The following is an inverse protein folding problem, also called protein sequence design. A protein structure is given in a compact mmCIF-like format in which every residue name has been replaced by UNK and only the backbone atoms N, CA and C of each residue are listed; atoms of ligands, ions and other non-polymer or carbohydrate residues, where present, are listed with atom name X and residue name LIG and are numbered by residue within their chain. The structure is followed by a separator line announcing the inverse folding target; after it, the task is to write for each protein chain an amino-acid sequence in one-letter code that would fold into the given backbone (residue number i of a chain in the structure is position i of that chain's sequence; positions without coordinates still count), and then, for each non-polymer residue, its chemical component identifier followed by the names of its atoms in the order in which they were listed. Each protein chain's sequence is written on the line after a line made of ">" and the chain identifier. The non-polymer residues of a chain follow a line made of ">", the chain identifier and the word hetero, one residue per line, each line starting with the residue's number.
data_IF_063236985720
#
_entry.id   IF_063236985720
#
_cell.length_a   1.000
_cell.length_b   1.000
_cell.length_c   1.000
_cell.angle_alpha   90.00
_cell.angle_beta   90.00
_cell.angle_gamma   90.00
#
_symmetry.space_group_name_H-M   'P 1'
#
loop_
_entity.id
_entity.type
_entity.pdbx_description
1 polymer ?
#
# COMPACT_ATOMS: atom_id res chain seq x y z
N UNK A 1 14.44 17.73 0.49
CA UNK A 1 13.80 16.90 0.42
C UNK A 1 14.99 15.90 0.89
N UNK A 2 15.12 15.41 1.97
CA UNK A 2 15.82 14.40 3.01
C UNK A 2 15.00 12.47 2.69
N UNK A 3 16.55 11.89 2.25
CA UNK A 3 16.07 10.49 2.03
C UNK A 3 16.81 9.88 3.11
N UNK A 4 16.58 8.97 3.78
CA UNK A 4 17.62 8.22 4.66
C UNK A 4 17.24 6.82 4.54
N UNK A 5 18.06 6.27 4.23
CA UNK A 5 18.67 4.41 3.99
C UNK A 5 18.89 3.73 5.27
N UNK A 6 18.02 3.41 6.18
CA UNK A 6 18.40 2.72 7.41
C UNK A 6 18.69 0.94 6.67
N UNK A 7 19.67 0.32 7.37
CA UNK A 7 19.91 -1.08 6.97
C UNK A 7 20.48 -1.61 8.34
N UNK A 8 20.87 -2.69 8.33
CA UNK A 8 21.45 -3.81 9.16
C UNK A 8 23.01 -4.03 8.29
N UNK A 9 23.75 -3.94 9.30
CA UNK A 9 25.36 -4.65 8.79
C UNK A 9 25.11 -6.00 8.06
N UNK A 10 26.20 -5.68 7.13
CA UNK A 10 25.83 -6.66 5.84
C UNK A 10 24.47 -6.89 5.35
N UNK A 11 23.63 -5.78 5.25
CA UNK A 11 22.13 -6.05 4.40
C UNK A 11 22.48 -6.46 2.67
N UNK A 12 22.13 -8.06 2.70
CA UNK A 12 21.91 -7.33 0.97
C UNK A 12 21.56 -7.30 -0.09
N UNK A 13 20.42 -6.21 0.44
CA UNK A 13 19.45 -5.39 0.12
C UNK A 13 19.93 -4.26 -0.32
N UNK A 14 20.88 -4.00 0.86
CA UNK A 14 21.45 -2.13 0.39
C UNK A 14 21.50 -2.15 -0.74
N UNK A 15 22.89 -2.02 -1.70
CA UNK A 15 23.11 -1.83 -3.14
C UNK A 15 21.56 -1.89 -3.77
N UNK A 16 20.65 -2.45 -3.77
CA UNK A 16 19.81 -2.64 -4.66
C UNK A 16 18.80 -1.33 -3.92
N UNK A 17 18.74 -1.11 -2.66
CA UNK A 17 17.83 -0.44 -2.83
C UNK A 17 18.35 1.13 -2.53
N UNK A 18 19.98 1.03 -2.76
CA UNK A 18 20.32 2.32 -2.77
C UNK A 18 20.53 2.77 -4.71
N UNK A 19 20.73 2.08 -5.20
CA UNK A 19 20.19 2.29 -6.27
C UNK A 19 19.04 2.33 -7.12
N UNK A 20 17.86 1.66 -6.50
CA UNK A 20 16.54 2.14 -6.52
C UNK A 20 16.04 3.40 -6.57
N UNK A 21 16.57 4.20 -5.14
CA UNK A 21 16.62 5.60 -4.50
C UNK A 21 17.10 6.39 -5.97
N UNK A 22 18.22 6.23 -6.15
CA UNK A 22 18.96 6.87 -7.14
C UNK A 22 18.36 7.29 -8.83
N UNK A 23 17.87 5.88 -9.01
CA UNK A 23 16.80 5.98 -10.37
C UNK A 23 15.75 6.65 -9.78
N UNK A 24 15.28 6.63 -8.48
CA UNK A 24 13.89 7.12 -8.63
C UNK A 24 14.09 8.84 -8.66
N UNK A 25 15.07 9.24 -8.42
CA UNK A 25 14.99 10.36 -8.23
C UNK A 25 15.44 11.15 -9.43
N UNK A 26 15.69 10.96 -10.24
CA UNK A 26 15.91 11.17 -11.85
C UNK A 26 16.44 12.69 -12.23
N UNK A 27 17.45 12.43 -11.27
CA UNK A 27 18.09 14.28 -11.60
C UNK A 27 17.74 15.13 -10.03
N UNK A 28 16.44 14.94 -9.57
CA UNK A 28 15.94 15.56 -8.51
C UNK A 28 17.16 15.92 -7.79
N UNK A 29 17.10 17.54 -7.23
CA UNK A 29 17.50 17.37 -5.59
C UNK A 29 17.07 17.17 -4.49
N UNK A 30 18.05 15.82 -3.77
CA UNK A 30 17.51 15.69 -2.34
C UNK A 30 18.95 15.06 -1.85
N UNK A 31 19.04 15.35 -0.41
CA UNK A 31 19.99 14.58 0.23
C UNK A 31 19.50 13.01 0.53
N UNK A 32 20.78 12.15 0.55
CA UNK A 32 20.77 10.43 0.76
C UNK A 32 21.89 10.45 1.17
N UNK A 33 21.17 10.15 2.71
CA UNK A 33 21.95 9.55 3.68
C UNK A 33 22.12 8.25 4.34
N UNK A 34 23.27 7.28 4.54
CA UNK A 34 23.06 5.38 4.33
C UNK A 34 23.19 5.78 6.13
N UNK A 35 22.69 5.27 6.92
CA UNK A 35 22.50 4.98 8.21
C UNK A 35 22.57 3.52 8.29
N UNK A 36 23.11 2.68 9.45
CA UNK A 36 23.72 1.44 9.82
C UNK A 36 22.71 1.42 10.90
N UNK A 37 21.95 0.38 11.05
CA UNK A 37 21.62 0.23 12.10
C UNK A 37 21.77 -1.22 13.13
N UNK A 38 22.74 -0.90 14.47
CA UNK A 38 23.55 -1.96 14.61
C UNK A 38 22.05 -3.19 15.69
N UNK A 39 21.61 -2.25 15.97
CA UNK A 39 20.84 -3.02 17.42
C UNK A 39 19.34 -2.69 17.83
N UNK A 40 18.18 -3.13 18.19
CA UNK A 40 17.39 -3.35 17.90
C UNK A 40 16.83 -1.68 18.59
N UNK A 41 17.35 -1.40 19.90
CA UNK A 41 17.52 -0.06 20.15
C UNK A 41 17.68 1.20 19.91
N UNK A 42 18.83 0.87 18.15
CA UNK A 42 18.63 2.04 17.60
C UNK A 42 17.14 2.00 16.78
N UNK A 43 17.22 0.65 16.00
CA UNK A 43 15.82 0.35 14.82
C UNK A 43 14.42 1.01 15.99
N UNK A 44 14.92 1.37 17.17
CA UNK A 44 13.42 2.17 17.76
C UNK A 44 13.38 3.27 17.58
N UNK A 45 14.67 3.86 17.68
CA UNK A 45 15.25 5.35 17.82
C UNK A 45 14.65 5.53 16.59
N UNK A 46 14.98 5.23 15.57
CA UNK A 46 14.91 5.55 14.14
C UNK A 46 13.88 5.21 13.55
N UNK A 47 13.13 4.18 14.20
CA UNK A 47 11.73 3.93 14.12
C UNK A 47 11.70 3.09 12.90
N UNK A 48 12.99 2.27 12.68
CA UNK A 48 13.32 0.96 11.73
C UNK A 48 12.63 0.28 12.46
N UNK A 49 11.03 -0.05 11.12
CA UNK A 49 10.33 -1.77 11.24
C UNK A 49 11.16 -2.60 10.41
N UNK A 50 11.84 -2.63 9.63
CA UNK A 50 12.64 -3.95 9.15
C UNK A 50 13.86 -2.77 7.96
N UNK A 51 14.99 -3.68 7.89
CA UNK A 51 16.00 -3.21 7.03
C UNK A 51 15.76 -3.90 5.60
N UNK A 52 15.76 -3.24 4.59
CA UNK A 52 16.00 -2.11 4.49
C UNK A 52 15.12 -0.98 4.68
N UNK A 53 15.00 0.05 4.94
CA UNK A 53 13.83 0.90 5.56
C UNK A 53 14.09 2.64 4.75
N UNK A 54 13.37 2.91 4.24
CA UNK A 54 13.69 4.53 3.33
C UNK A 54 12.64 4.73 3.50
N UNK A 55 13.31 6.39 4.41
CA UNK A 55 12.32 7.28 5.08
C UNK A 55 12.75 8.58 3.90
N UNK A 56 11.59 9.33 3.60
CA UNK A 56 11.16 10.60 3.23
C UNK A 56 11.01 11.81 4.05
N UNK A 57 11.75 12.75 4.13
CA UNK A 57 11.95 13.65 4.98
C UNK A 57 11.56 13.10 6.85
N UNK A 58 11.80 12.22 7.20
CA UNK A 58 11.74 11.28 8.45
C UNK A 58 10.94 10.55 8.50
N UNK A 59 9.80 10.38 7.04
CA UNK A 59 8.64 9.07 7.59
C UNK A 59 8.90 7.84 6.56
N UNK A 60 8.22 6.72 7.29
CA UNK A 60 8.59 5.63 5.61
C UNK A 60 6.91 5.62 5.00
N UNK A 61 7.11 5.77 3.74
CA UNK A 61 6.28 5.88 2.56
C UNK A 61 5.52 4.57 3.11
N UNK A 62 6.23 3.46 2.95
CA UNK A 62 5.67 1.91 3.39
C UNK A 62 5.51 1.40 4.39
N UNK A 63 5.48 1.97 5.75
CA UNK A 63 5.17 1.97 6.56
C UNK A 63 3.95 1.04 6.83
N UNK A 64 4.06 -0.14 7.53
CA UNK A 64 3.04 -0.70 8.07
C UNK A 64 2.41 -0.90 9.32
N UNK A 65 0.72 -0.34 9.40
CA UNK A 65 0.59 -0.09 10.77
C UNK A 65 0.65 -0.88 11.84
N UNK A 66 1.01 -0.64 13.09
CA UNK A 66 1.33 -1.15 14.55
C UNK A 66 2.39 -2.63 14.22
N UNK A 67 3.19 -2.22 12.89
CA UNK A 67 4.70 -3.07 13.11
C UNK A 67 5.61 -2.37 14.16
N UNK A 68 6.22 -3.85 15.08
CA UNK A 68 7.21 -3.20 15.97
C UNK A 68 8.44 -3.12 15.22
N UNK A 69 9.56 -2.27 15.93
CA UNK A 69 10.70 -1.92 15.89
C UNK A 69 11.68 -3.00 15.52
N UNK A 70 12.42 -3.38 14.64
CA UNK A 70 12.94 -4.51 14.64
C UNK A 70 14.07 -4.32 13.25
N UNK A 71 15.54 -5.29 13.41
CA UNK A 71 16.42 -5.28 12.57
C UNK A 71 16.36 -6.74 11.94
N UNK A 72 15.26 -7.04 11.51
CA UNK A 72 14.80 -7.95 10.79
C UNK A 72 14.51 -7.41 9.10
N UNK A 73 14.79 -8.37 8.33
CA UNK A 73 14.86 -8.14 6.65
C UNK A 73 13.20 -7.96 6.38
N UNK A 74 13.04 -6.75 5.14
CA UNK A 74 11.69 -6.31 4.97
C UNK A 74 11.96 -6.98 3.55
N UNK A 75 10.73 -7.07 3.13
CA UNK A 75 10.20 -7.73 2.08
C UNK A 75 9.06 -6.30 1.07
N UNK A 76 9.22 -6.30 0.25
CA UNK A 76 8.55 -5.44 -0.64
C UNK A 76 7.58 -6.20 -1.61
N UNK A 77 6.47 -5.99 -1.40
CA UNK A 77 5.77 -6.51 -3.16
C UNK A 77 5.45 -5.72 -3.89
N UNK A 78 6.20 -6.13 -5.13
CA UNK A 78 5.68 -5.51 -6.47
C UNK A 78 4.03 -6.01 -7.26
N UNK A 79 3.83 -4.81 -7.73
CA UNK A 79 2.56 -5.41 -8.61
C UNK A 79 1.91 -6.15 -9.43
N UNK A 80 3.17 -6.90 -9.87
CA UNK A 80 3.37 -8.30 -10.66
C UNK A 80 3.15 -9.64 -9.49
N UNK A 81 2.55 -9.12 -7.85
CA UNK A 81 2.82 -10.09 -7.07
C UNK A 81 4.43 -10.60 -6.33
N UNK A 82 5.18 -9.88 -7.17
CA UNK A 82 7.21 -10.67 -6.59
C UNK A 82 7.04 -9.84 -5.31
N UNK A 83 7.86 -11.03 -4.53
CA UNK A 83 8.61 -10.17 -3.40
C UNK A 83 9.81 -10.01 -3.48
N UNK A 84 10.41 -8.79 -3.22
CA UNK A 84 12.12 -8.07 -3.04
C UNK A 84 12.41 -7.70 -1.98
N UNK A 85 13.76 -7.93 -1.93
CA UNK A 85 14.36 -6.93 -0.61
C UNK A 85 14.29 -5.30 -0.78
N UNK A 86 13.64 -4.75 -1.82
CA UNK A 86 13.73 -3.47 -1.55
C UNK A 86 12.08 -2.97 -2.20
N UNK A 87 12.20 -1.69 -2.20
CA UNK A 87 10.99 -0.78 -3.06
C UNK A 87 11.09 -1.40 -4.16
N UNK A 88 9.96 -0.55 -5.41
CA UNK A 88 10.21 -0.71 -6.38
C UNK A 88 10.95 1.02 -7.06
N UNK A 89 11.16 1.09 -8.16
CA UNK A 89 11.29 2.23 -8.35
C UNK A 89 10.37 3.64 -8.83
N UNK A 90 9.12 2.56 -9.35
CA UNK A 90 7.83 3.52 -9.76
C UNK A 90 7.36 3.50 -7.94
N UNK A 91 7.10 2.65 -7.56
CA UNK A 91 7.08 3.07 -5.62
C UNK A 91 7.61 3.88 -4.76
N UNK A 92 8.80 4.17 -5.18
CA UNK A 92 10.01 5.27 -4.57
C UNK A 92 9.28 6.37 -5.32
N UNK A 93 9.17 6.52 -6.66
CA UNK A 93 8.92 8.00 -7.43
C UNK A 93 7.73 8.31 -6.88
N UNK A 94 6.49 7.25 -6.43
CA UNK A 94 5.40 7.97 -6.33
C UNK A 94 4.97 8.43 -4.75
N UNK A 95 6.23 7.51 -3.68
CA UNK A 95 6.73 8.51 -2.68
C UNK A 95 7.07 9.51 -2.98
N UNK A 96 8.09 9.81 -3.60
CA UNK A 96 9.10 11.28 -3.64
C UNK A 96 7.77 12.55 -4.27
N UNK A 97 6.75 11.98 -5.05
CA UNK A 97 6.10 12.99 -5.63
C UNK A 97 5.06 13.20 -4.64
N UNK A 98 4.21 12.25 -3.67
CA UNK A 98 3.48 12.52 -2.35
C UNK A 98 3.81 13.50 -1.35
N UNK A 99 5.17 13.25 -1.15
CA UNK A 99 6.15 13.88 -0.40
C UNK A 99 5.99 15.24 -1.05
N UNK A 100 6.62 15.75 -2.23
CA UNK A 100 6.88 17.16 -2.51
C UNK A 100 5.40 17.57 -2.83
N UNK A 101 4.40 17.01 -3.46
CA UNK A 101 3.02 17.40 -3.06
C UNK A 101 2.47 17.58 -1.65
N UNK A 102 2.84 17.07 -1.00
CA UNK A 102 2.05 17.42 0.26
C UNK A 102 2.34 18.67 1.24
N UNK A 103 3.62 19.57 0.74
CA UNK A 103 3.78 20.78 1.06
C UNK A 103 2.79 21.52 0.15
N UNK A 104 1.59 21.38 -0.78
CA UNK A 104 1.20 22.61 -1.37
C UNK A 104 -0.62 21.64 -1.16
N UNK A 105 -1.12 20.65 -0.59
CA UNK A 105 -2.67 20.48 -0.64
C UNK A 105 -2.98 19.68 0.64
N UNK A 106 -3.99 20.56 1.06
CA UNK A 106 -4.92 19.98 1.92
C UNK A 106 -5.82 19.31 1.17
N UNK A 107 -5.25 18.01 1.03
CA UNK A 107 -6.44 17.03 0.75
C UNK A 107 -6.24 15.83 1.90
N UNK A 108 -7.45 15.00 2.08
CA UNK A 108 -6.70 13.87 3.17
C UNK A 108 -6.36 12.90 2.76
N UNK A 109 -5.58 12.11 3.19
CA UNK A 109 -4.97 11.07 2.70
C UNK A 109 -5.06 10.10 2.31
N UNK A 110 -5.26 9.97 0.54
CA UNK A 110 -5.29 8.44 0.65
C UNK A 110 -4.29 7.43 0.89
N UNK A 111 -4.81 6.69 1.56
CA UNK A 111 -4.01 5.62 2.14
C UNK A 111 -3.12 5.04 0.97
N UNK A 112 -2.00 5.31 1.23
CA UNK A 112 -0.75 5.05 0.76
C UNK A 112 -0.32 3.21 0.74
N UNK A 113 -1.03 2.85 1.60
CA UNK A 113 -1.42 1.22 1.53
C UNK A 113 -2.86 0.99 1.44
N UNK A 114 -2.95 0.63 0.26
CA UNK A 114 -4.26 0.03 -0.09
C UNK A 114 -4.58 -0.90 1.34
N UNK A 115 -5.85 -1.93 1.03
CA UNK A 115 -6.91 -2.26 2.02
C UNK A 115 -5.75 -2.93 3.46
N UNK A 116 -5.08 -2.59 3.58
CA UNK A 116 -4.45 -3.15 4.68
C UNK A 116 -4.55 -1.95 5.88
N UNK A 117 -5.73 -2.61 6.72
CA UNK A 117 -6.04 -2.00 7.93
C UNK A 117 -7.81 -1.54 8.12
N UNK A 118 -8.32 -1.95 6.86
CA UNK A 118 -9.93 -1.67 6.79
C UNK A 118 -11.12 -2.97 6.91
N UNK A 119 -9.93 -4.29 7.13
CA UNK A 119 -10.94 -4.96 7.26
C UNK A 119 -11.61 -6.27 6.07
N UNK A 120 -11.51 -7.22 5.87
CA UNK A 120 -12.30 -8.06 4.74
C UNK A 120 -13.80 -7.77 4.01
N UNK A 121 -14.41 -6.92 5.14
CA UNK A 121 -15.73 -6.15 4.69
C UNK A 121 -15.76 -4.95 3.57
N UNK A 122 -16.74 -4.64 2.74
CA UNK A 122 -16.76 -3.59 2.23
C UNK A 122 -17.71 -2.58 3.05
N UNK A 123 -17.62 -0.90 3.27
CA UNK A 123 -18.74 -0.10 4.05
C UNK A 123 -19.69 -0.35 4.09
N UNK A 124 -20.65 -0.14 4.85
CA UNK A 124 -22.00 -0.40 4.83
C UNK A 124 -22.55 0.45 4.05
N UNK A 125 -21.99 1.29 3.78
CA UNK A 125 -22.21 2.26 2.76
C UNK A 125 -22.29 2.26 1.34
N UNK A 126 -23.39 3.15 1.04
CA UNK A 126 -23.49 3.19 -0.42
C UNK A 126 -23.76 1.50 -1.45
N UNK A 127 -24.15 0.57 -0.53
CA UNK A 127 -25.03 -0.45 -1.34
C UNK A 127 -23.42 -1.44 -1.55
N UNK A 128 -22.10 -1.16 -1.41
CA UNK A 128 -20.83 -1.53 -0.90
C UNK A 128 -21.03 -3.25 -0.86
N UNK A 129 -21.40 -2.95 0.89
CA UNK A 129 -21.35 -4.35 1.83
C UNK A 129 -22.65 -5.02 1.37
N UNK A 130 -23.52 -4.83 1.16
CA UNK A 130 -24.64 -5.85 0.59
C UNK A 130 -24.41 -6.41 -0.93
N UNK A 131 -24.08 -5.71 -1.98
CA UNK A 131 -23.25 -6.16 -3.45
C UNK A 131 -22.28 -7.19 -2.58
N UNK A 132 -21.29 -6.84 -1.87
CA UNK A 132 -20.04 -7.80 -1.78
C UNK A 132 -20.76 -9.32 -1.25
N UNK A 133 -21.68 -8.60 0.09
CA UNK A 133 -22.11 -10.08 0.62
C UNK A 133 -22.89 -11.29 -0.28
N UNK A 134 -24.06 -10.50 -0.86
CA UNK A 134 -24.58 -11.63 -1.89
C UNK A 134 -23.31 -12.25 -3.22
N UNK A 135 -22.10 -11.78 -3.46
CA UNK A 135 -21.62 -12.32 -4.01
C UNK A 135 -20.81 -13.24 -3.40
N UNK A 136 -20.72 -13.25 -2.48
CA UNK A 136 -19.61 -14.30 -1.41
C UNK A 136 -20.27 -15.02 -1.13
N UNK A 137 -21.41 -14.79 -0.55
CA UNK A 137 -23.03 -15.95 -0.26
C UNK A 137 -23.17 -16.73 -1.42
N UNK A 138 -23.95 -15.83 -3.04
CA UNK A 138 -23.39 -16.76 -4.14
C UNK A 138 -22.52 -17.73 -4.28
N UNK A 139 -21.38 -17.44 -4.47
CA UNK A 139 -19.96 -18.52 -3.86
C UNK A 139 -20.23 -19.68 -2.90
N UNK A 140 -20.04 -19.46 -2.13
CA UNK A 140 -20.14 -20.22 -0.93
C UNK A 140 -21.26 -21.27 -1.20
N UNK A 141 -22.30 -20.69 -1.75
CA UNK A 141 -23.41 -21.96 -1.70
C UNK A 141 -23.20 -22.63 -3.44
N UNK A 142 -23.07 -22.13 -4.30
CA UNK A 142 -23.33 -22.37 -5.35
C UNK A 142 -21.80 -22.83 -6.51
N UNK A 143 -21.37 -22.25 -5.87
CA UNK A 143 -19.68 -22.08 -6.51
C UNK A 143 -19.66 -20.40 -7.78
N UNK A 144 -20.71 -20.09 -8.07
CA UNK A 144 -20.95 -19.18 -8.67
C UNK A 144 -20.91 -18.27 -9.11
N UNK A 145 -20.91 -16.62 -9.62
CA UNK A 145 -21.21 -15.92 -9.25
C UNK A 145 -22.49 -15.65 -9.73
N UNK A 146 -23.53 -14.75 -8.88
CA UNK A 146 -25.36 -14.70 -9.06
C UNK A 146 -25.40 -13.95 -10.83
N UNK A 147 -26.38 -13.93 -11.53
CA UNK A 147 -26.51 -13.16 -12.67
C UNK A 147 -26.59 -12.00 -12.75
N UNK A 148 -26.13 -11.04 -13.80
CA UNK A 148 -26.00 -9.58 -13.52
C UNK A 148 -27.05 -8.80 -13.16
N UNK A 149 -28.60 -9.13 -13.46
CA UNK A 149 -29.49 -8.95 -12.80
C UNK A 149 -29.98 -8.80 -11.53
N UNK A 150 -29.45 -9.92 -10.81
CA UNK A 150 -29.59 -10.49 -9.26
C UNK A 150 -29.12 -9.47 -8.59
N UNK A 151 -27.58 -8.83 -9.42
CA UNK A 151 -26.51 -8.04 -8.80
C UNK A 151 -27.14 -6.39 -8.67
N UNK A 152 -27.70 -6.67 -9.66
CA UNK A 152 -28.48 -5.14 -10.27
C UNK A 152 -29.57 -4.65 -9.23
N UNK A 153 -30.28 -5.57 -9.17
CA UNK A 153 -31.21 -5.51 -7.98
C UNK A 153 -30.62 -5.29 -6.63
N UNK A 154 -29.91 -5.69 -5.92
CA UNK A 154 -29.17 -5.41 -4.82
C UNK A 154 -28.48 -4.02 -5.07
N UNK A 155 -28.22 -3.51 -5.82
CA UNK A 155 -27.51 -1.94 -6.33
C UNK A 155 -28.81 -1.15 -6.23
N UNK A 156 -29.98 -1.26 -6.99
CA UNK A 156 -31.25 -0.55 -7.08
C UNK A 156 -31.33 -0.45 -5.88
N UNK A 157 -31.52 -1.65 -4.76
CA UNK A 157 -32.40 -1.17 -3.61
C UNK A 157 -31.44 -0.88 -3.13
N UNK A 158 -30.49 -0.29 -2.81
CA UNK A 158 -29.37 0.80 -2.48
C UNK A 158 -29.23 2.06 -2.41
N UNK A 159 -29.99 2.09 -3.31
CA UNK A 159 -30.49 3.55 -4.22
C UNK A 159 -29.13 3.97 -5.37
N UNK A 160 -28.22 3.07 -5.41
CA UNK A 160 -27.18 3.32 -6.42
C UNK A 160 -27.22 2.21 -8.36
N UNK A 161 -26.08 3.25 -8.76
CA UNK A 161 -26.31 2.39 -10.30
C UNK A 161 -25.52 1.06 -9.92
N UNK A 162 -25.41 0.05 -10.52
CA UNK A 162 -25.18 -1.10 -10.18
C UNK A 162 -23.34 -1.25 -10.30
N UNK A 163 -22.99 -0.22 -11.75
CA UNK A 163 -21.86 -0.33 -12.38
C UNK A 163 -20.75 0.74 -11.45
N UNK A 164 -21.50 1.22 -11.19
CA UNK A 164 -21.14 2.00 -9.95
C UNK A 164 -20.37 1.78 -8.59
N UNK A 165 -21.57 1.08 -8.10
CA UNK A 165 -21.31 0.14 -6.87
C UNK A 165 -19.79 -0.90 -7.14
N UNK A 166 -19.76 -1.42 -7.87
CA UNK A 166 -18.76 -2.56 -8.47
C UNK A 166 -17.74 -1.43 -8.93
N UNK A 167 -17.83 -0.53 -9.59
CA UNK A 167 -16.28 0.36 -9.91
C UNK A 167 -15.88 0.86 -8.66
N UNK A 168 -16.55 0.88 -7.35
CA UNK A 168 -16.22 1.66 -6.08
C UNK A 168 -15.82 0.23 -5.16
N UNK A 169 -16.27 -0.74 -5.22
CA UNK A 169 -15.55 -2.61 -4.44
C UNK A 169 -14.51 -2.39 -5.61
N UNK A 170 -13.59 -2.68 -7.08
CA UNK A 170 -13.01 -2.63 -7.35
C UNK A 170 -11.89 -1.94 -7.13
N UNK A 171 -12.12 -0.76 -6.92
CA UNK A 171 -11.33 0.35 -7.09
C UNK A 171 -10.58 0.28 -5.35
N UNK A 172 -11.12 0.16 -4.22
CA UNK A 172 -11.16 -0.07 -2.99
C UNK A 172 -10.44 -1.55 -2.60
N UNK A 173 -10.38 -2.39 -3.30
CA UNK A 173 -9.94 -3.69 -3.37
C UNK A 173 -10.53 -4.09 -2.38
N UNK A 174 -11.90 -3.95 -2.82
CA UNK A 174 -12.81 -5.15 -1.96
C UNK A 174 -14.10 -6.39 -2.50
N UNK A 175 -14.18 -6.57 -3.98
CA UNK A 175 -14.12 -7.31 -4.73
C UNK A 175 -14.37 -6.87 -6.07
N UNK A 176 -13.47 -8.03 -7.00
CA UNK A 176 -13.19 -7.71 -8.46
C UNK A 176 -14.25 -9.09 -9.39
N UNK A 177 -14.93 -8.70 -10.05
CA UNK A 177 -15.36 -9.71 -10.82
C UNK A 177 -14.77 -9.75 -12.14
N UNK A 178 -13.88 -11.10 -12.86
CA UNK A 178 -13.70 -10.75 -14.20
C UNK A 178 -15.23 -10.84 -14.97
N UNK A 179 -14.86 -9.75 -15.98
CA UNK A 179 -15.71 -9.31 -16.59
C UNK A 179 -16.50 -10.14 -18.04
#
# INVERSE_FOLDING_TARGET
>A
MHITLLTVPDCPNAPLAWGRIDQALDGRAAEVELIEVADEAQAARLRMTSSPTVLVDGTDPFALPGAAASVSCRLYRGRDGRTEGAPSVADLQRALYVAEAGEDCDCPPMDAAGRGGRGRLAPVTGGRRALQQSVLRSFATTGQVLEPADLEQVAIASGRDFREVLADLAAEDFLSLDG
#
